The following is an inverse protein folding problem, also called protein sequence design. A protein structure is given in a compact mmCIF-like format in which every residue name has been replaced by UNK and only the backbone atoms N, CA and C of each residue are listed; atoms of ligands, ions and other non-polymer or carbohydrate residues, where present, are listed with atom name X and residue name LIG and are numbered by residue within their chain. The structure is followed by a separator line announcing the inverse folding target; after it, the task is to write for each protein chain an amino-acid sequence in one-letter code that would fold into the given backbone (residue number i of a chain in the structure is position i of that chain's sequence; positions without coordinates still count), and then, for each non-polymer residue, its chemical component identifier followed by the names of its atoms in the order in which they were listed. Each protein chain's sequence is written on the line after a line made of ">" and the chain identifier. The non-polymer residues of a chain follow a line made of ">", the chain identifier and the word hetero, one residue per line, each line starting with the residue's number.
data_IF_784576768131
#
_entry.id   IF_784576768131
#
_cell.length_a   1.000
_cell.length_b   1.000
_cell.length_c   1.000
_cell.angle_alpha   90.00
_cell.angle_beta   90.00
_cell.angle_gamma   90.00
#
_symmetry.space_group_name_H-M   'P 1'
#
loop_
_entity.id
_entity.type
_entity.pdbx_description
1 polymer ?
#
# COMPACT_ATOMS: atom_id res chain seq x y z
N UNK A 1 -8.36 16.20 7.01
CA UNK A 1 -8.62 14.71 7.06
C UNK A 1 -7.03 14.01 7.51
N UNK A 2 -7.64 13.63 8.86
CA UNK A 2 -6.84 12.47 8.92
C UNK A 2 -6.99 11.13 8.22
N UNK A 3 -5.72 10.48 8.31
CA UNK A 3 -6.16 9.04 8.00
C UNK A 3 -5.56 7.69 8.50
N UNK A 4 -6.77 6.46 9.27
CA UNK A 4 -6.41 5.52 9.86
C UNK A 4 -6.33 3.97 9.02
N UNK A 5 -5.39 3.95 8.47
CA UNK A 5 -5.06 2.44 7.90
C UNK A 5 -4.58 1.26 9.04
N UNK A 6 -5.67 0.31 8.68
CA UNK A 6 -5.87 -0.78 10.07
C UNK A 6 -5.67 -2.40 8.94
N UNK A 7 -4.83 -2.94 9.24
CA UNK A 7 -4.81 -4.40 9.19
C UNK A 7 -6.36 -5.28 9.17
N UNK A 8 -6.64 -6.19 7.93
CA UNK A 8 -7.97 -6.64 8.10
C UNK A 8 -8.19 -7.97 8.98
N UNK A 9 -7.67 -8.05 9.61
CA UNK A 9 -7.82 -8.69 10.86
C UNK A 9 -8.86 -7.98 12.29
N UNK A 10 -8.44 -6.78 12.63
CA UNK A 10 -9.14 -5.53 12.94
C UNK A 10 -10.30 -5.58 12.72
N UNK A 11 -10.58 -5.53 11.03
CA UNK A 11 -12.11 -5.09 10.23
C UNK A 11 -12.99 -6.68 10.70
N UNK A 12 -12.24 -7.48 10.55
CA UNK A 12 -12.85 -8.92 10.58
C UNK A 12 -13.16 -9.18 12.01
N UNK A 13 -12.17 -8.48 12.78
CA UNK A 13 -12.69 -8.79 14.38
C UNK A 13 -13.89 -7.67 15.17
N UNK A 14 -13.98 -6.65 14.12
CA UNK A 14 -14.81 -5.77 14.10
C UNK A 14 -16.49 -6.44 14.12
N UNK A 15 -16.83 -7.56 13.29
CA UNK A 15 -17.78 -7.82 12.74
C UNK A 15 -18.19 -9.58 13.12
N UNK A 16 -17.04 -10.37 13.68
CA UNK A 16 -17.39 -11.30 14.76
C UNK A 16 -18.25 -10.85 15.72
N UNK A 17 -18.83 -12.41 15.99
CA UNK A 17 -19.61 -11.96 17.18
C UNK A 17 -19.18 -12.54 18.28
N UNK A 18 -17.73 -12.10 18.63
CA UNK A 18 -16.67 -11.95 19.59
C UNK A 18 -17.38 -10.91 20.47
N UNK A 19 -16.55 -11.23 22.25
CA UNK A 19 -17.39 -10.07 23.22
C UNK A 19 -16.83 -8.88 22.29
N UNK A 20 -17.69 -7.82 23.05
CA UNK A 20 -18.17 -6.38 22.85
C UNK A 20 -16.66 -5.38 22.91
N UNK A 21 -15.65 -5.81 23.45
CA UNK A 21 -14.79 -4.77 23.27
C UNK A 21 -13.65 -4.72 21.80
N UNK A 22 -14.32 -6.32 21.00
CA UNK A 22 -13.62 -5.89 19.87
C UNK A 22 -14.48 -5.70 18.73
N UNK A 23 -15.66 -4.96 18.83
CA UNK A 23 -16.94 -3.84 18.15
C UNK A 23 -16.11 -2.51 18.64
N UNK A 24 -15.30 -1.99 18.65
CA UNK A 24 -14.86 -0.42 19.19
C UNK A 24 -14.44 0.17 17.65
N UNK A 25 -13.89 -0.78 16.66
CA UNK A 25 -13.47 0.28 15.49
C UNK A 25 -14.31 1.64 14.86
N UNK A 26 -15.88 0.55 14.75
CA UNK A 26 -16.80 1.89 13.76
C UNK A 26 -17.32 2.63 15.12
N UNK A 27 -17.43 2.51 16.61
CA UNK A 27 -17.59 3.79 17.57
C UNK A 27 -16.89 4.32 17.59
N UNK A 28 -15.07 4.04 17.64
CA UNK A 28 -13.76 5.12 17.82
C UNK A 28 -14.12 6.10 16.72
N UNK A 29 -14.25 5.76 15.25
CA UNK A 29 -14.27 6.61 14.56
C UNK A 29 -15.49 7.35 14.50
N UNK A 30 -16.67 7.02 14.57
CA UNK A 30 -18.28 7.70 15.17
C UNK A 30 -17.47 9.00 16.12
N UNK A 31 -16.71 8.66 17.01
CA UNK A 31 -16.37 9.14 18.03
C UNK A 31 -15.44 10.37 17.74
N UNK A 32 -14.55 10.38 16.64
CA UNK A 32 -13.37 10.87 16.11
C UNK A 32 -13.91 11.35 14.30
N UNK A 33 -14.70 12.33 14.64
CA UNK A 33 -15.59 12.31 12.83
C UNK A 33 -14.10 13.13 12.29
N UNK A 34 -13.06 13.68 12.55
CA UNK A 34 -11.82 13.96 11.78
C UNK A 34 -11.00 13.23 11.21
N UNK A 35 -11.11 11.66 11.41
CA UNK A 35 -10.12 10.57 10.87
C UNK A 35 -11.40 9.78 10.36
N UNK A 36 -10.84 9.54 8.90
CA UNK A 36 -11.24 8.51 8.23
C UNK A 36 -10.58 7.04 8.23
N UNK A 37 -11.42 5.77 8.00
CA UNK A 37 -10.85 4.52 8.12
C UNK A 37 -10.08 4.65 6.51
N UNK A 38 -8.99 4.56 6.26
CA UNK A 38 -8.28 4.49 4.38
C UNK A 38 -8.55 3.03 4.03
N UNK A 39 -9.15 2.80 3.39
CA UNK A 39 -9.26 1.59 2.47
C UNK A 39 -8.62 1.50 1.05
N UNK A 40 -7.90 0.28 1.00
CA UNK A 40 -7.56 -0.09 -0.83
C UNK A 40 -8.03 -1.33 -1.21
N UNK A 41 -7.92 -1.53 -2.30
CA UNK A 41 -8.92 -2.72 -3.42
C UNK A 41 -7.63 -3.62 -2.42
N UNK A 42 -6.60 -4.07 -1.75
CA UNK A 42 -6.30 -4.92 -0.98
C UNK A 42 -6.51 -5.88 0.31
N UNK A 43 -7.54 -4.62 1.00
CA UNK A 43 -8.73 -4.50 1.95
C UNK A 43 -9.65 -5.76 1.52
N UNK A 44 -9.98 -5.34 0.51
CA UNK A 44 -11.59 -6.37 -0.10
C UNK A 44 -11.03 -7.49 -1.08
N UNK A 45 -10.34 -7.28 -1.12
CA UNK A 45 -9.12 -8.83 -2.27
C UNK A 45 -8.89 -9.54 -0.50
N UNK A 46 -8.64 -9.50 0.54
CA UNK A 46 -8.35 -9.93 1.46
C UNK A 46 -9.74 -10.48 2.29
N UNK A 47 -10.85 -9.27 2.41
CA UNK A 47 -11.96 -10.01 2.97
C UNK A 47 -12.20 -11.19 1.47
N UNK A 48 -12.46 -10.85 0.30
CA UNK A 48 -13.26 -12.33 -0.36
C UNK A 48 -12.08 -13.76 -0.33
N UNK A 49 -10.91 -13.55 0.44
CA UNK A 49 -10.17 -14.71 0.49
C UNK A 49 -10.60 -16.30 1.16
N UNK A 50 -11.15 -15.50 2.39
CA UNK A 50 -11.42 -16.64 3.20
C UNK A 50 -12.74 -17.60 2.89
N UNK A 51 -13.02 -17.48 1.50
CA UNK A 51 -13.97 -18.33 0.99
C UNK A 51 -15.46 -18.22 1.11
N UNK A 52 -15.93 -17.56 2.15
CA UNK A 52 -17.24 -17.60 2.86
C UNK A 52 -18.12 -16.27 2.39
N UNK A 53 -18.30 -16.57 1.39
CA UNK A 53 -19.42 -14.61 0.72
C UNK A 53 -20.06 -13.92 2.14
N UNK A 54 -20.90 -14.58 2.16
CA UNK A 54 -21.43 -14.02 3.59
C UNK A 54 -20.94 -13.69 4.60
N UNK A 55 -19.82 -14.11 4.93
CA UNK A 55 -19.10 -13.23 6.02
C UNK A 55 -17.97 -11.97 5.16
N UNK A 56 -17.27 -12.22 3.88
CA UNK A 56 -17.19 -11.10 3.51
C UNK A 56 -17.87 -9.93 2.60
N UNK A 57 -19.28 -10.41 2.67
CA UNK A 57 -20.06 -9.31 2.40
C UNK A 57 -20.87 -8.66 3.86
N UNK A 58 -20.49 -9.52 5.02
CA UNK A 58 -20.77 -8.30 5.97
C UNK A 58 -19.56 -7.42 6.33
N UNK A 59 -18.23 -7.69 5.76
CA UNK A 59 -17.00 -7.16 6.43
C UNK A 59 -17.62 -5.83 5.54
N UNK A 60 -17.50 -6.03 4.43
CA UNK A 60 -17.74 -5.12 2.96
C UNK A 60 -19.16 -3.68 3.76
N UNK A 61 -19.96 -4.37 3.93
CA UNK A 61 -20.95 -3.77 4.23
C UNK A 61 -20.82 -2.54 5.26
N UNK A 62 -19.53 -3.03 6.64
CA UNK A 62 -19.38 -2.74 7.46
C UNK A 62 -17.86 -1.46 7.43
N UNK A 63 -17.69 -2.18 6.19
CA UNK A 63 -16.54 -0.96 5.53
C UNK A 63 -17.51 0.27 4.68
N UNK A 64 -18.65 -0.01 3.77
CA UNK A 64 -19.38 0.58 3.42
C UNK A 64 -19.73 2.06 4.52
N UNK A 65 -20.57 1.32 5.60
CA UNK A 65 -20.99 2.02 6.64
C UNK A 65 -20.15 3.01 7.30
N UNK A 66 -18.92 2.85 7.11
CA UNK A 66 -18.01 3.81 8.09
C UNK A 66 -17.81 5.44 7.31
N UNK A 67 -17.74 4.85 5.77
CA UNK A 67 -17.92 5.66 4.78
C UNK A 67 -16.00 6.12 4.48
N UNK A 68 -15.35 5.32 3.92
CA UNK A 68 -13.79 4.91 4.07
C UNK A 68 -12.98 6.03 3.26
N UNK A 69 -12.04 6.66 3.25
CA UNK A 69 -11.42 7.22 2.17
C UNK A 69 -10.70 5.99 2.00
N UNK A 70 -11.15 5.89 0.23
CA UNK A 70 -10.62 5.08 -0.92
C UNK A 70 -9.06 5.77 -1.36
N UNK A 71 -8.45 4.69 -0.78
CA UNK A 71 -7.36 4.57 -1.89
C UNK A 71 -6.71 3.62 -2.71
N UNK A 72 -6.37 4.83 -3.74
CA UNK A 72 -5.84 4.27 -5.03
C UNK A 72 -4.79 2.96 -4.73
N UNK A 73 -5.41 2.20 -6.19
CA UNK A 73 -4.00 0.96 -6.10
C UNK A 73 -2.82 1.15 -6.10
N UNK A 74 -1.22 0.50 -5.07
CA UNK A 74 -0.58 0.79 -5.29
C UNK A 74 0.52 0.73 -6.34
N UNK A 75 -0.07 0.07 -7.31
CA UNK A 75 0.34 -0.07 -8.75
C UNK A 75 0.42 1.77 -9.39
N UNK A 76 -0.90 1.95 -9.43
CA UNK A 76 -1.38 3.64 -9.94
C UNK A 76 -0.54 4.43 -9.33
N UNK A 77 -0.54 4.50 -7.95
CA UNK A 77 0.27 5.34 -6.92
C UNK A 77 2.15 5.08 -7.06
N UNK A 78 2.23 4.15 -7.11
CA UNK A 78 3.69 3.80 -7.41
C UNK A 78 4.20 4.49 -8.86
N UNK A 79 3.18 4.28 -10.16
CA UNK A 79 3.67 4.81 -11.62
C UNK A 79 3.43 6.31 -11.71
N UNK A 80 2.30 6.64 -10.56
CA UNK A 80 2.39 8.80 -10.23
C UNK A 80 3.68 8.74 -9.78
N UNK A 81 4.23 8.86 -8.96
CA UNK A 81 5.26 8.73 -7.99
C UNK A 81 6.27 8.92 -8.78
N UNK A 82 6.80 8.05 -10.06
CA UNK A 82 8.02 7.84 -10.36
C UNK A 82 7.65 8.63 -12.04
N UNK A 83 6.53 9.06 -12.25
CA UNK A 83 6.30 9.72 -12.82
C UNK A 83 6.99 11.48 -12.81
N UNK A 84 6.04 11.55 -11.13
CA UNK A 84 6.33 12.95 -10.83
C UNK A 84 7.92 13.34 -10.49
N UNK A 85 8.50 12.46 -9.93
CA UNK A 85 10.19 12.31 -9.91
C UNK A 85 11.05 12.57 -11.30
N UNK A 86 10.59 11.89 -12.13
CA UNK A 86 11.00 11.71 -13.63
C UNK A 86 10.83 13.50 -14.13
N UNK A 87 9.36 13.90 -13.72
CA UNK A 87 9.05 15.17 -14.43
C UNK A 87 10.17 16.06 -13.75
N UNK A 88 9.95 16.28 -12.27
CA UNK A 88 10.89 17.24 -11.54
C UNK A 88 12.29 17.11 -11.93
N UNK A 89 12.83 15.99 -11.99
CA UNK A 89 14.65 16.38 -11.35
C UNK A 89 15.13 15.61 -12.72
N UNK A 90 14.10 15.34 -14.06
CA UNK A 90 14.84 14.51 -15.00
C UNK A 90 14.48 15.75 -16.45
N UNK A 91 12.98 15.75 -16.43
CA UNK A 91 12.36 16.76 -17.60
C UNK A 91 12.55 18.32 -17.20
N UNK A 92 12.75 18.37 -15.75
CA UNK A 92 12.54 19.72 -15.24
C UNK A 92 10.92 20.51 -15.18
N UNK A 93 10.30 19.62 -15.56
CA UNK A 93 8.94 20.41 -15.77
C UNK A 93 8.07 19.86 -14.43
N UNK A 94 6.84 20.98 -13.58
CA UNK A 94 6.10 20.76 -12.44
C UNK A 94 5.69 19.52 -12.99
N UNK A 95 5.20 18.29 -11.95
CA UNK A 95 4.24 17.39 -12.49
C UNK A 95 3.08 17.78 -12.03
N UNK A 96 2.02 17.27 -12.07
CA UNK A 96 0.60 17.56 -12.13
C UNK A 96 0.23 17.03 -10.35
N UNK A 97 -0.34 17.60 -9.61
CA UNK A 97 -0.29 17.18 -8.37
C UNK A 97 -1.47 15.75 -8.31
N UNK A 98 -1.40 14.74 -7.37
CA UNK A 98 -2.22 13.69 -7.16
C UNK A 98 -2.87 13.50 -6.35
N UNK A 99 -3.79 12.91 -5.91
CA UNK A 99 -4.46 12.43 -4.78
C UNK A 99 -4.49 11.28 -4.74
N UNK A 100 -3.94 10.27 -3.45
CA UNK A 100 -3.83 9.14 -3.44
C UNK A 100 -5.65 9.19 -2.69
N UNK A 101 -6.11 9.74 -2.04
CA UNK A 101 -7.54 9.84 -1.33
C UNK A 101 -8.51 9.85 -2.57
N UNK A 102 -9.70 9.15 -2.59
CA UNK A 102 -10.72 9.16 -3.28
C UNK A 102 -12.22 9.56 -1.68
N UNK A 103 -13.14 10.09 -2.33
CA UNK A 103 -14.43 9.52 -1.76
C UNK A 103 -15.09 8.39 -2.46
N UNK A 104 -15.14 7.63 -3.31
CA UNK A 104 -16.13 6.95 -4.17
C UNK A 104 -14.82 5.92 -4.70
N UNK A 105 -15.38 4.67 -4.24
CA UNK A 105 -14.74 3.48 -4.79
C UNK A 105 -14.30 3.19 -6.21
N UNK A 106 -15.36 3.45 -6.72
CA UNK A 106 -15.33 3.78 -8.41
C UNK A 106 -14.44 4.55 -9.08
N UNK A 107 -13.44 5.70 -8.08
CA UNK A 107 -12.57 6.31 -8.42
C UNK A 107 -11.21 5.82 -8.62
N UNK A 108 -11.23 4.24 -7.96
CA UNK A 108 -9.83 4.35 -7.35
C UNK A 108 -9.82 3.10 -8.09
N UNK A 109 -10.81 2.22 -8.39
CA UNK A 109 -10.85 0.88 -8.85
C UNK A 109 -10.34 0.84 -10.78
N UNK A 110 -9.14 0.45 -10.92
CA UNK A 110 -8.79 0.41 -12.23
C UNK A 110 -9.65 -0.49 -13.10
N UNK A 111 -10.92 0.15 -14.16
CA UNK A 111 -11.86 -0.80 -14.23
C UNK A 111 -10.82 -1.61 -15.41
N UNK A 112 -11.13 -2.80 -14.99
CA UNK A 112 -11.04 -4.54 -15.95
C UNK A 112 -12.22 -4.75 -16.34
N UNK A 113 -13.28 -3.76 -16.25
CA UNK A 113 -14.54 -3.53 -16.94
C UNK A 113 -15.05 -2.28 -16.28
N UNK A 114 -15.85 -1.66 -17.39
CA UNK A 114 -16.48 -0.52 -17.39
C UNK A 114 -16.82 -0.32 -15.72
N UNK A 115 -16.45 1.19 -15.30
CA UNK A 115 -16.52 1.67 -14.05
C UNK A 115 -17.86 1.99 -13.59
N UNK A 116 -18.66 1.09 -12.55
CA UNK A 116 -19.60 0.71 -12.06
C UNK A 116 -20.27 2.69 -11.06
N UNK A 117 -20.86 3.49 -11.76
CA UNK A 117 -21.31 4.73 -11.18
C UNK A 117 -22.00 3.75 -9.28
N UNK A 118 -21.22 4.54 -8.55
CA UNK A 118 -22.12 3.73 -7.32
C UNK A 118 -21.73 2.58 -6.87
N UNK A 119 -20.56 2.27 -6.94
CA UNK A 119 -20.00 1.07 -6.77
C UNK A 119 -19.55 1.39 -5.58
N UNK A 120 -19.75 -0.15 -4.63
CA UNK A 120 -19.78 -0.23 -3.35
C UNK A 120 -19.01 -0.92 -2.29
N UNK A 121 -18.23 -1.51 -1.79
CA UNK A 121 -17.44 -2.45 -1.41
C UNK A 121 -18.50 -3.80 -1.31
N UNK A 122 -19.28 -3.86 -0.86
CA UNK A 122 -20.39 -4.66 -1.25
C UNK A 122 -20.31 -5.06 -2.47
N UNK A 123 -20.81 -4.28 -3.59
CA UNK A 123 -20.85 -4.82 -4.60
C UNK A 123 -19.95 -5.43 -5.52
N UNK A 124 -18.84 -4.84 -5.45
CA UNK A 124 -17.27 -4.87 -5.64
C UNK A 124 -16.94 -6.74 -5.27
N UNK A 125 -16.51 -7.05 -3.57
CA UNK A 125 -16.53 -8.20 -3.71
C UNK A 125 -17.87 -9.28 -3.71
N UNK A 126 -18.70 -8.73 -4.28
CA UNK A 126 -19.95 -9.89 -4.46
C UNK A 126 -19.26 -10.44 -6.26
N UNK A 127 -18.65 -9.66 -6.77
CA UNK A 127 -18.11 -9.82 -8.62
C UNK A 127 -16.80 -10.22 -8.53
N UNK A 128 -15.63 -10.34 -7.40
CA UNK A 128 -14.38 -11.20 -7.57
C UNK A 128 -14.67 -12.29 -7.48
N UNK A 129 -13.67 -12.52 -8.40
CA UNK A 129 -13.14 -14.26 -8.43
C UNK A 129 -11.97 -14.21 -7.12
N UNK A 130 -11.86 -14.94 -6.02
CA UNK A 130 -10.50 -15.26 -5.87
C UNK A 130 -9.78 -15.91 -6.10
N UNK A 131 -9.55 -16.60 -7.33
CA UNK A 131 -8.84 -17.41 -7.53
C UNK A 131 -8.11 -16.16 -8.64
N UNK A 132 -8.16 -15.59 -8.78
CA UNK A 132 -7.47 -14.26 -9.49
C UNK A 132 -5.93 -13.90 -8.57
N UNK A 133 -6.50 -13.80 -7.52
CA UNK A 133 -5.53 -13.29 -6.92
C UNK A 133 -4.79 -14.16 -6.09
N UNK A 134 -4.58 -15.31 -6.45
CA UNK A 134 -3.60 -16.43 -5.80
C UNK A 134 -2.14 -16.72 -7.21
N UNK A 135 -2.58 -16.13 -8.26
CA UNK A 135 -1.79 -16.18 -9.14
C UNK A 135 -0.88 -15.04 -8.91
N UNK A 136 -1.25 -14.06 -8.30
CA UNK A 136 -0.03 -12.54 -8.02
C UNK A 136 0.90 -13.32 -6.50
N UNK A 137 -0.24 -13.47 -5.72
CA UNK A 137 0.83 -13.84 -4.50
C UNK A 137 1.69 -15.07 -4.93
N UNK A 138 1.61 -16.31 -5.31
CA UNK A 138 2.32 -17.13 -5.14
C UNK A 138 4.04 -16.51 -6.26
N UNK A 139 3.31 -15.41 -7.04
CA UNK A 139 4.97 -15.10 -8.33
C UNK A 139 5.55 -14.06 -7.38
N UNK A 140 5.04 -13.40 -6.00
CA UNK A 140 5.34 -12.13 -5.18
C UNK A 140 6.09 -12.90 -4.08
N UNK A 141 5.80 -14.48 -3.87
CA UNK A 141 6.45 -15.31 -2.95
C UNK A 141 7.82 -15.74 -3.44
N UNK A 142 7.44 -16.39 -5.02
CA UNK A 142 8.81 -16.60 -5.50
C UNK A 142 9.65 -16.13 -5.59
N UNK A 143 9.08 -14.69 -6.01
CA UNK A 143 10.20 -13.68 -6.18
C UNK A 143 11.02 -13.36 -4.86
N UNK A 144 10.46 -13.19 -3.47
CA UNK A 144 10.89 -13.09 -2.74
C UNK A 144 11.71 -14.39 -2.02
N UNK A 145 11.65 -15.58 -2.29
CA UNK A 145 12.30 -16.73 -2.12
C UNK A 145 13.87 -16.55 -2.91
N UNK A 146 13.70 -16.19 -4.23
CA UNK A 146 14.69 -16.06 -5.19
C UNK A 146 16.34 -15.22 -4.63
N UNK A 147 15.19 -14.06 -4.16
CA UNK A 147 16.17 -13.17 -3.93
C UNK A 147 16.83 -13.35 -2.33
N UNK A 148 15.82 -14.01 -1.27
CA UNK A 148 16.65 -14.67 -0.02
C UNK A 148 17.38 -15.68 -0.20
N UNK A 149 17.36 -16.65 -1.42
CA UNK A 149 18.29 -17.46 -1.99
C UNK A 149 20.15 -17.43 -2.35
N UNK A 150 19.76 -16.24 -2.79
CA UNK A 150 20.95 -15.13 -3.70
C UNK A 150 22.11 -14.75 -2.87
N UNK A 151 23.76 -15.63 -2.99
CA UNK A 151 24.43 -14.99 -2.58
C UNK A 151 24.43 -13.70 -2.04
N UNK A 152 25.45 -13.18 -1.27
CA UNK A 152 25.68 -11.05 -0.87
C UNK A 152 26.37 -11.01 -1.98
N UNK A 153 27.12 -11.47 -3.24
CA UNK A 153 27.67 -10.74 -4.35
C UNK A 153 26.50 -10.70 -5.41
N UNK A 154 25.88 -11.87 -5.40
CA UNK A 154 24.56 -11.87 -6.27
C UNK A 154 23.74 -11.01 -5.99
N UNK A 155 23.21 -10.46 -4.57
CA UNK A 155 22.46 -9.41 -3.97
C UNK A 155 22.65 -8.18 -4.27
N UNK A 156 23.80 -8.25 -4.24
CA UNK A 156 24.49 -6.77 -5.27
C UNK A 156 24.09 -6.51 -6.59
N UNK A 157 24.34 -7.09 -7.55
CA UNK A 157 23.81 -7.75 -9.25
C UNK A 157 22.29 -7.44 -9.23
N UNK A 158 21.69 -8.16 -7.84
CA UNK A 158 20.70 -8.06 -8.01
C UNK A 158 19.45 -7.00 -7.58
N UNK A 159 20.38 -6.58 -6.68
CA UNK A 159 19.50 -4.97 -6.03
C UNK A 159 19.11 -4.26 -7.50
N UNK A 160 19.97 -4.25 -8.95
CA UNK A 160 20.26 -3.41 -9.45
C UNK A 160 19.18 -3.72 -10.55
N UNK A 161 19.66 -5.35 -11.08
CA UNK A 161 18.27 -5.92 -11.50
C UNK A 161 16.93 -5.91 -11.29
N UNK A 162 16.59 -6.03 -10.19
CA UNK A 162 15.42 -5.87 -9.37
C UNK A 162 14.51 -4.48 -9.38
N UNK A 163 15.81 -3.74 -9.02
CA UNK A 163 15.33 -2.19 -9.50
C UNK A 163 14.77 -1.63 -10.81
N UNK A 164 15.34 -2.12 -11.79
CA UNK A 164 15.30 -2.35 -12.85
C UNK A 164 13.50 -2.83 -13.66
N UNK A 165 13.94 -4.35 -13.41
CA UNK A 165 12.60 -5.01 -13.12
C UNK A 165 11.31 -4.15 -12.63
N UNK A 166 11.57 -3.46 -11.75
CA UNK A 166 10.55 -3.23 -10.89
C UNK A 166 10.01 -1.63 -10.84
N UNK A 167 10.98 -0.84 -11.43
CA UNK A 167 11.07 0.83 -11.72
C UNK A 167 10.72 0.74 -13.64
N UNK A 168 11.20 0.23 -14.21
CA UNK A 168 10.97 0.17 -15.69
C UNK A 168 9.24 -0.49 -16.14
N UNK A 169 8.74 -1.33 -15.35
CA UNK A 169 7.03 -0.96 -15.64
C UNK A 169 6.33 0.21 -15.25
N UNK A 170 6.84 1.03 -14.34
CA UNK A 170 6.56 1.70 -14.02
C UNK A 170 6.91 3.55 -14.49
N UNK A 171 7.68 3.33 -15.76
CA UNK A 171 7.93 4.60 -16.11
C UNK A 171 7.10 4.71 -17.21
N UNK A 172 6.42 6.27 -17.39
CA UNK A 172 5.56 6.86 -18.19
C UNK A 172 6.24 5.95 -19.53
N UNK A 173 5.20 5.85 -20.50
CA UNK A 173 5.23 5.66 -21.84
C UNK A 173 4.86 6.56 -22.86
N UNK A 174 4.66 8.12 -22.20
CA UNK A 174 4.80 9.25 -22.91
C UNK A 174 5.86 10.23 -21.80
N UNK A 175 5.86 11.48 -22.35
CA UNK A 175 7.41 12.31 -22.12
C UNK A 175 6.37 13.04 -21.36
N UNK A 176 6.61 14.43 -20.80
CA UNK A 176 5.79 15.60 -20.21
C UNK A 176 4.87 16.42 -21.68
N UNK A 177 5.12 16.23 -23.03
CA UNK A 177 5.00 16.67 -23.82
C UNK A 177 4.12 15.72 -24.62
N UNK A 178 3.83 14.74 -24.04
CA UNK A 178 2.79 13.72 -24.62
C UNK A 178 3.58 12.94 -25.84
N UNK A 179 4.63 12.78 -26.12
CA UNK A 179 5.42 11.61 -27.14
C UNK A 179 5.72 10.71 -26.53
N UNK A 180 5.66 9.59 -27.33
CA UNK A 180 5.75 8.27 -26.71
C UNK A 180 6.91 8.04 -27.04
N UNK A 181 7.30 7.49 -25.60
CA UNK A 181 9.08 7.32 -25.44
C UNK A 181 9.43 6.13 -26.20
N UNK A 182 10.69 5.70 -26.93
CA UNK A 182 11.13 4.84 -27.40
C UNK A 182 11.55 3.66 -25.74
N UNK A 183 11.75 2.51 -26.20
CA UNK A 183 12.17 1.41 -25.03
C UNK A 183 13.58 2.00 -24.55
N UNK A 184 14.96 2.44 -25.34
CA UNK A 184 16.24 2.52 -24.87
C UNK A 184 15.90 4.12 -23.79
N UNK A 185 14.66 5.09 -24.29
CA UNK A 185 14.78 6.74 -23.43
C UNK A 185 13.83 5.62 -21.96
N UNK A 186 13.30 4.75 -21.91
CA UNK A 186 12.74 4.64 -20.57
C UNK A 186 13.67 3.53 -20.13
N UNK A 187 14.41 2.64 -21.00
CA UNK A 187 15.92 2.25 -20.01
C UNK A 187 16.71 3.33 -19.15
N UNK A 188 17.00 4.43 -20.38
CA UNK A 188 17.88 5.39 -20.00
C UNK A 188 17.13 6.24 -18.45
N UNK A 189 16.00 6.21 -18.41
CA UNK A 189 15.24 7.14 -17.49
C UNK A 189 15.16 6.18 -16.36
N UNK A 190 14.98 4.57 -16.27
CA UNK A 190 15.49 4.09 -15.31
C UNK A 190 17.21 3.67 -14.72
N UNK A 191 17.58 4.41 -15.49
CA UNK A 191 18.79 4.18 -15.40
C UNK A 191 19.33 5.63 -13.89
N UNK A 192 18.57 6.60 -14.41
CA UNK A 192 18.36 7.74 -14.31
C UNK A 192 17.89 7.76 -12.41
N UNK A 193 16.93 7.16 -12.60
CA UNK A 193 16.09 6.53 -10.83
C UNK A 193 17.53 5.94 -10.35
N UNK A 194 18.40 4.82 -10.67
CA UNK A 194 19.02 4.54 -9.91
C UNK A 194 20.48 4.65 -9.61
N UNK A 195 20.79 6.06 -10.61
CA UNK A 195 22.10 6.66 -10.22
C UNK A 195 21.04 7.71 -8.97
N UNK A 196 20.01 7.91 -9.10
CA UNK A 196 19.75 8.88 -7.77
C UNK A 196 18.40 8.20 -7.14
N UNK A 197 19.05 7.09 -6.45
CA UNK A 197 17.73 6.04 -5.69
C UNK A 197 17.67 6.35 -4.40
N UNK A 198 18.71 7.40 -3.47
CA UNK A 198 18.45 7.88 -2.33
C UNK A 198 17.48 8.74 -2.17
N UNK A 199 17.64 9.72 -3.69
CA UNK A 199 16.82 11.10 -3.76
C UNK A 199 15.14 10.56 -4.31
N UNK A 200 15.01 9.26 -4.94
CA UNK A 200 14.38 8.56 -5.28
C UNK A 200 13.08 8.11 -4.54
N UNK A 201 14.10 7.72 -3.38
CA UNK A 201 13.30 6.72 -2.25
C UNK A 201 12.47 7.57 -1.93
N UNK A 202 12.97 9.06 -0.97
CA UNK A 202 12.72 9.99 -0.29
C UNK A 202 11.22 10.61 -1.18
N UNK A 203 11.48 10.96 -2.28
CA UNK A 203 10.49 11.93 -3.20
C UNK A 203 9.54 10.76 -3.82
N UNK A 204 9.76 9.68 -3.73
CA UNK A 204 8.37 8.03 -4.46
C UNK A 204 8.68 7.07 -2.52
N UNK A 205 7.45 7.90 -1.85
CA UNK A 205 7.38 7.11 -0.88
C UNK A 205 6.90 5.71 -0.79
N UNK A 206 5.84 5.20 -1.69
CA UNK A 206 5.44 3.77 -1.75
C UNK A 206 6.34 3.15 -2.52
N UNK A 207 7.42 3.59 -3.27
CA UNK A 207 8.45 2.83 -3.68
C UNK A 207 9.51 2.79 -2.48
N UNK A 208 9.85 3.61 -1.76
CA UNK A 208 10.70 3.02 -0.95
C UNK A 208 10.42 2.75 0.54
N UNK A 209 9.27 2.69 0.87
CA UNK A 209 8.84 1.77 1.55
C UNK A 209 8.94 0.50 1.19
N UNK A 210 8.35 -0.05 0.25
CA UNK A 210 8.09 -1.17 -0.80
C UNK A 210 9.90 -1.74 -0.62
N UNK A 211 10.54 -0.95 -1.16
CA UNK A 211 12.35 -0.90 -1.26
C UNK A 211 12.62 -1.89 0.28
N UNK A 212 12.36 -0.63 1.15
CA UNK A 212 12.98 -1.30 2.77
C UNK A 212 11.99 -2.41 3.44
N UNK A 213 10.86 -2.46 3.02
CA UNK A 213 10.10 -3.31 4.39
C UNK A 213 10.21 -4.88 3.18
N UNK A 214 10.51 -4.75 1.75
CA UNK A 214 11.25 -6.21 1.23
C UNK A 214 12.55 -6.64 1.49
N UNK A 215 13.04 -5.67 1.25
CA UNK A 215 15.03 -5.82 2.09
C UNK A 215 14.84 -6.33 3.61
N UNK A 216 13.96 -5.80 4.15
CA UNK A 216 14.14 -5.95 5.71
C UNK A 216 13.54 -8.03 5.64
N UNK A 217 12.51 -8.23 4.64
CA UNK A 217 11.72 -9.72 5.12
C UNK A 217 13.47 -10.48 3.98
N UNK A 218 13.49 -10.17 3.23
CA UNK A 218 14.69 -10.86 2.46
C UNK A 218 16.14 -11.17 3.57
N UNK A 219 16.40 -10.27 4.35
CA UNK A 219 17.61 -9.90 5.16
C UNK A 219 17.31 -11.25 6.56
N UNK A 220 16.15 -11.65 6.52
CA UNK A 220 15.67 -12.35 7.78
C UNK A 220 16.02 -14.07 7.32
N UNK A 221 16.97 -14.55 7.67
CA UNK A 221 17.36 -16.05 6.94
C UNK A 221 16.29 -17.07 7.59
N UNK A 222 15.82 -16.60 8.86
CA UNK A 222 14.73 -17.68 9.67
C UNK A 222 13.68 -17.60 9.75
N UNK A 223 12.91 -17.06 8.20
CA UNK A 223 11.41 -16.76 8.16
C UNK A 223 11.76 -17.19 6.12
N UNK A 224 11.05 -18.49 6.06
CA UNK A 224 10.26 -18.18 4.50
C UNK A 224 8.83 -17.81 4.11
N UNK A 225 8.86 -16.66 3.22
CA UNK A 225 8.16 -15.96 2.30
C UNK A 225 7.31 -16.72 2.39
N UNK A 226 6.14 -16.18 2.81
CA UNK A 226 4.22 -16.80 2.81
C UNK A 226 3.72 -16.14 2.02
N UNK A 227 2.49 -16.90 1.50
CA UNK A 227 1.34 -16.03 0.49
C UNK A 227 0.72 -14.61 1.24
N UNK A 228 0.50 -14.63 2.97
CA UNK A 228 0.17 -13.66 3.67
C UNK A 228 1.32 -12.53 3.22
N UNK A 229 2.70 -12.65 3.46
CA UNK A 229 3.46 -11.75 3.29
C UNK A 229 3.30 -10.80 1.88
N UNK A 230 2.98 -11.71 0.99
CA UNK A 230 2.35 -10.54 -0.57
C UNK A 230 1.34 -9.69 -0.17
N UNK A 231 0.53 -9.49 0.62
CA UNK A 231 -0.65 -8.86 1.06
C UNK A 231 -0.31 -7.74 2.36
N UNK A 232 0.52 -8.40 2.87
CA UNK A 232 1.26 -7.60 4.01
C UNK A 232 1.78 -6.58 3.78
N UNK A 233 2.54 -6.80 2.40
CA UNK A 233 3.52 -5.75 2.01
C UNK A 233 2.64 -5.18 1.41
N UNK A 234 1.60 -5.15 0.26
CA UNK A 234 1.05 -4.41 0.01
C UNK A 234 0.33 -3.34 0.79
N UNK A 235 -0.48 -4.13 2.01
CA UNK A 235 -1.11 -3.25 3.65
C UNK A 235 0.33 -2.38 4.03
N UNK A 236 1.37 -2.59 4.30
CA UNK A 236 2.23 -1.54 4.52
C UNK A 236 2.60 -0.65 4.04
N UNK A 237 3.43 -1.00 2.41
CA UNK A 237 3.79 0.28 1.53
C UNK A 237 2.43 1.42 1.65
N UNK A 238 0.87 1.17 1.41
CA UNK A 238 -0.14 1.50 1.38
C UNK A 238 -0.25 2.64 2.73
N UNK A 239 -0.63 1.89 4.05
CA UNK A 239 -0.59 2.36 4.74
C UNK A 239 0.14 3.57 5.51
N UNK A 240 1.69 2.95 5.31
CA UNK A 240 3.12 3.84 5.87
C UNK A 240 3.17 4.63 5.11
N UNK A 241 3.04 4.70 3.77
CA UNK A 241 3.68 5.76 3.14
C UNK A 241 2.40 6.87 2.87
N UNK A 242 0.93 7.12 3.23
CA UNK A 242 0.00 8.06 2.82
C UNK A 242 -0.57 7.75 3.85
N UNK A 243 -0.77 7.56 5.12
CA UNK A 243 -1.77 7.58 6.40
C UNK A 243 -1.16 8.28 7.24
N UNK A 244 -1.70 8.56 8.42
CA UNK A 244 -1.77 9.55 9.75
C UNK A 244 -1.32 8.52 10.38
N UNK A 245 -1.90 7.06 10.55
CA UNK A 245 -1.91 6.03 11.36
C UNK A 245 -1.31 4.72 10.65
N UNK A 246 -0.67 3.95 10.57
CA UNK A 246 -1.10 2.20 10.34
C UNK A 246 -1.05 1.72 11.33
N UNK A 247 -1.60 0.50 11.61
CA UNK A 247 -1.79 -0.41 12.63
C UNK A 247 -1.72 -1.89 11.73
N UNK A 248 -0.95 -2.55 12.40
CA UNK A 248 -0.13 -3.83 11.58
C UNK A 248 0.16 -5.24 12.48
N UNK A 249 0.04 -6.20 12.06
CA UNK A 249 0.70 -7.07 13.07
C UNK A 249 2.26 -7.23 13.12
N UNK A 250 2.62 -8.12 14.47
CA UNK A 250 3.57 -7.97 14.64
C UNK A 250 5.14 -7.96 13.51
N UNK A 251 4.86 -8.86 12.63
CA UNK A 251 6.06 -9.26 11.93
C UNK A 251 5.80 -8.27 10.72
N UNK A 252 4.93 -7.70 10.31
CA UNK A 252 4.88 -6.10 10.00
C UNK A 252 5.14 -5.03 10.23
N UNK A 253 4.86 -4.93 11.27
CA UNK A 253 5.58 -3.41 12.35
C UNK A 253 6.89 -3.81 12.26
N UNK A 254 7.75 -4.81 12.56
CA UNK A 254 8.78 -4.74 12.29
C UNK A 254 9.57 -4.51 10.72
N UNK A 255 9.09 -4.94 10.06
CA UNK A 255 9.66 -4.30 8.75
C UNK A 255 9.71 -3.33 8.46
N UNK A 256 8.18 -2.78 8.94
CA UNK A 256 7.88 -0.86 8.86
C UNK A 256 8.48 -0.28 9.98
N UNK A 257 8.67 -0.79 10.81
CA UNK A 257 9.57 0.21 11.91
C UNK A 257 11.47 -0.01 10.47
N UNK A 258 11.36 -0.82 10.20
CA UNK A 258 13.26 -0.61 9.66
C UNK A 258 13.08 -0.13 8.15
N UNK A 259 11.82 0.28 7.87
CA UNK A 259 11.31 0.98 6.26
C UNK A 259 11.68 2.49 6.81
N UNK A 260 11.04 2.90 8.02
CA UNK A 260 10.77 4.41 8.69
C UNK A 260 12.32 4.78 9.39
N UNK A 261 13.21 3.61 9.96
CA UNK A 261 14.32 4.50 10.19
C UNK A 261 15.40 4.52 8.76
N UNK A 262 15.23 3.52 7.16
CA UNK A 262 15.61 3.87 6.73
C UNK A 262 15.47 5.36 5.53
N UNK A 263 14.09 5.52 5.95
CA UNK A 263 13.70 6.83 4.94
C UNK A 263 13.81 8.17 6.16
N UNK A 264 14.19 8.05 6.91
CA UNK A 264 14.38 8.73 7.65
C UNK A 264 14.78 10.00 7.22
N UNK A 265 14.38 11.71 7.09
CA UNK A 265 13.61 12.18 7.69
C UNK A 265 11.93 12.24 7.43
N UNK A 266 11.81 11.39 6.27
CA UNK A 266 11.07 11.34 5.58
C UNK A 266 9.45 10.84 6.11
N UNK A 267 8.50 11.93 6.40
CA UNK A 267 7.35 11.85 7.07
C UNK A 267 6.31 10.76 6.99
N UNK A 268 6.44 9.56 7.66
CA UNK A 268 5.83 8.40 7.33
C UNK A 268 4.70 7.77 8.00
N UNK A 269 3.48 7.09 8.52
CA UNK A 269 2.73 7.08 9.37
C UNK A 269 3.33 6.45 10.49
N UNK A 270 2.70 7.29 11.67
CA UNK A 270 2.75 6.59 13.02
C UNK A 270 1.96 4.88 13.08
N UNK A 271 3.52 4.62 13.67
CA UNK A 271 3.08 2.60 13.60
C UNK A 271 3.00 2.31 14.72
N UNK A 272 2.01 1.75 14.75
CA UNK A 272 1.03 0.90 15.88
C UNK A 272 0.65 -0.90 15.66
N UNK A 273 1.31 -1.49 17.23
CA UNK A 273 0.77 -2.66 16.59
C UNK A 273 -0.17 -3.57 17.67
N UNK A 274 -1.13 -2.86 18.01
CA UNK A 274 -2.60 -2.99 17.98
C UNK A 274 -3.15 -1.58 17.89
N UNK A 275 -4.63 -2.06 17.58
CA UNK A 275 -6.41 -0.88 17.92
C UNK A 275 -6.44 -0.73 19.28
N UNK A 276 -6.36 0.60 19.06
CA UNK A 276 -7.17 0.80 20.80
C UNK A 276 -7.29 2.92 20.75
N UNK A 277 -8.84 2.98 21.48
CA UNK A 277 -8.79 4.54 21.65
C UNK A 277 -7.54 5.24 21.86
N UNK A 278 -6.85 5.25 22.64
CA UNK A 278 -5.62 6.36 22.78
C UNK A 278 -5.10 6.35 21.75
N UNK A 279 -4.59 5.27 20.79
CA UNK A 279 -3.89 5.93 19.07
C UNK A 279 -4.35 7.20 18.13
N UNK A 280 -5.77 7.40 18.64
CA UNK A 280 -6.87 8.43 17.97
C UNK A 280 -6.22 9.58 18.53
N UNK A 281 -5.94 9.74 19.45
CA UNK A 281 -6.12 10.45 21.05
C UNK A 281 -4.74 11.06 21.43
N UNK A 282 -3.86 9.93 21.01
CA UNK A 282 -2.43 10.83 21.37
C UNK A 282 -2.02 11.70 19.78
N UNK A 283 -2.63 11.36 18.89
CA UNK A 283 -1.75 12.50 18.11
C UNK A 283 -2.67 13.83 17.62
N UNK A 284 -3.34 14.07 19.14
CA UNK A 284 -3.95 15.53 19.72
C UNK A 284 -2.84 16.35 19.63
N UNK A 285 -2.48 17.43 18.94
CA UNK A 285 -1.74 18.63 19.39
C UNK A 285 -1.81 18.71 21.06
N UNK A 286 -0.98 18.66 21.69
CA UNK A 286 -0.90 19.27 22.52
C UNK A 286 -1.07 21.06 22.79
N UNK A 287 -2.35 21.43 22.66
CA UNK A 287 -2.46 23.06 22.90
C UNK A 287 -4.07 23.19 21.79
N UNK A 288 -4.93 23.31 22.83
CA UNK A 288 -6.44 23.71 23.10
C UNK A 288 -6.73 22.96 24.31
N UNK A 289 -6.64 23.40 25.32
CA UNK A 289 -7.42 22.81 26.75
C UNK A 289 -7.78 24.54 26.90
#
# INVERSE_FOLDING_TARGET
>A
MKTLYIDHQYIAREISRQPAHWRQLGTILAANPEWRLAVSECNLLEITSDGDKARAQRRAAFIDSVKPAWMMERLDIQKREVAAFLWKNHFLVDPPPFGVFHEHLSQVIIPRAQPIIGETAVSWVARIDPTEIEGAKRQTVSSLRTLQAATNQQKQQIEEWVFWGWVEPKIPLRDPGDLLMKKADRDALASFCWANRDQFYRECPAMGVEHFVSEARIRDPNRQPTESDAIDLQHTVLGLSYCDVLVTERYAYSTADYAIKALAPLPLATLHKSFGWDILNAQRPAGNQ
#
